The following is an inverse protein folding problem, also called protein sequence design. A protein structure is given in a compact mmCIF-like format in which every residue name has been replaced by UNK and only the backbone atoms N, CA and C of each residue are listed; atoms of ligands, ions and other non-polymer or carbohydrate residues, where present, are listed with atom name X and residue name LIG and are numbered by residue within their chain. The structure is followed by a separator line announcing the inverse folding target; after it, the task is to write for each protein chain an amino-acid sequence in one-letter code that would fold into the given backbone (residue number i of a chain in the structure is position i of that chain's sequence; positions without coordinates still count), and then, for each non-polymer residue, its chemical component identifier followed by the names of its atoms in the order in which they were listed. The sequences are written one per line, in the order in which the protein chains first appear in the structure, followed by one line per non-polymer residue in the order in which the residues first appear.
data_IF_027305614294
#
_entry.id   IF_027305614294
#
_cell.length_a   1.000
_cell.length_b   1.000
_cell.length_c   1.000
_cell.angle_alpha   90.00
_cell.angle_beta   90.00
_cell.angle_gamma   90.00
#
_symmetry.space_group_name_H-M   'P 1'
#
loop_
_entity.id
_entity.type
_entity.pdbx_description
1 polymer ?
#
# COMPACT_ATOMS: atom_id res chain seq x y z
N UNK A 1 28.85 -46.86 -10.44
CA UNK A 1 27.35 -46.87 -10.19
C UNK A 1 26.96 -46.28 -9.07
N UNK A 2 27.55 -46.84 -7.93
CA UNK A 2 26.72 -46.27 -6.66
C UNK A 2 27.65 -44.70 -6.09
N UNK A 3 28.23 -44.54 -6.51
CA UNK A 3 29.61 -42.73 -6.35
C UNK A 3 28.18 -41.71 -7.33
N UNK A 4 28.29 -42.59 -8.53
CA UNK A 4 27.39 -41.45 -9.54
C UNK A 4 26.08 -41.16 -9.30
N UNK A 5 25.43 -42.01 -8.34
CA UNK A 5 23.94 -41.89 -8.19
C UNK A 5 23.96 -40.87 -6.79
N UNK A 6 24.65 -40.96 -5.69
CA UNK A 6 25.19 -40.26 -4.36
C UNK A 6 25.29 -38.66 -5.28
N UNK A 7 26.01 -38.14 -6.25
CA UNK A 7 26.47 -36.90 -6.62
C UNK A 7 25.07 -36.51 -7.55
N UNK A 8 24.06 -37.21 -8.24
CA UNK A 8 22.99 -36.25 -8.88
C UNK A 8 21.31 -36.33 -7.62
N UNK A 9 21.65 -37.15 -6.50
CA UNK A 9 21.04 -36.89 -5.60
C UNK A 9 21.26 -35.91 -4.97
N UNK A 10 22.82 -35.39 -4.50
CA UNK A 10 22.92 -34.13 -3.97
C UNK A 10 22.85 -33.14 -4.84
N UNK A 11 22.93 -33.06 -6.23
CA UNK A 11 22.58 -32.28 -7.41
C UNK A 11 21.03 -31.67 -7.50
N UNK A 12 19.70 -32.69 -7.58
CA UNK A 12 18.89 -33.03 -7.31
C UNK A 12 18.49 -31.60 -5.72
N UNK A 13 18.93 -31.88 -4.69
CA UNK A 13 18.57 -31.55 -3.72
C UNK A 13 19.06 -30.22 -3.45
N UNK A 14 20.00 -30.01 -3.52
CA UNK A 14 20.60 -28.36 -3.64
C UNK A 14 20.16 -27.81 -5.33
N UNK A 15 19.63 -27.84 -5.76
CA UNK A 15 18.72 -27.42 -7.15
C UNK A 15 17.56 -26.93 -6.49
N UNK A 16 16.83 -27.71 -5.80
CA UNK A 16 15.62 -27.96 -5.33
C UNK A 16 15.84 -26.83 -3.70
N UNK A 17 16.89 -26.91 -2.90
CA UNK A 17 16.94 -25.85 -2.25
C UNK A 17 16.95 -24.41 -2.78
N UNK A 18 17.65 -24.00 -3.86
CA UNK A 18 17.68 -22.55 -4.32
C UNK A 18 16.91 -22.74 -5.58
N UNK A 19 15.83 -23.57 -5.37
CA UNK A 19 14.51 -23.43 -6.70
C UNK A 19 13.36 -22.33 -5.57
N UNK A 20 13.27 -22.15 -5.27
CA UNK A 20 11.99 -21.94 -3.66
C UNK A 20 12.19 -20.68 -4.28
N UNK A 21 12.25 -19.65 -4.79
CA UNK A 21 12.14 -18.39 -5.45
C UNK A 21 11.66 -18.30 -7.10
N UNK A 22 10.92 -18.46 -7.22
CA UNK A 22 9.61 -17.82 -8.42
C UNK A 22 10.38 -16.98 -9.43
N UNK A 23 10.06 -17.02 -10.33
CA UNK A 23 10.87 -15.85 -11.33
C UNK A 23 10.44 -14.32 -10.97
N UNK A 24 8.82 -14.37 -10.26
CA UNK A 24 8.46 -12.69 -10.09
C UNK A 24 8.85 -12.51 -8.91
N UNK A 25 10.04 -12.45 -8.42
CA UNK A 25 10.05 -11.80 -6.92
C UNK A 25 11.26 -10.89 -7.04
N UNK A 26 11.60 -10.17 -8.31
CA UNK A 26 11.93 -9.36 -8.58
C UNK A 26 11.24 -8.05 -8.69
N UNK A 27 10.14 -8.58 -8.84
CA UNK A 27 9.07 -7.33 -9.25
C UNK A 27 8.81 -6.95 -8.12
N UNK A 28 8.31 -7.32 -6.69
CA UNK A 28 7.89 -6.92 -5.53
C UNK A 28 8.88 -6.43 -4.94
N UNK A 29 8.39 -5.55 -3.90
CA UNK A 29 9.80 -5.04 -3.00
C UNK A 29 9.84 -5.55 -1.97
N UNK A 30 11.31 -5.98 -1.40
CA UNK A 30 11.66 -6.91 -0.70
C UNK A 30 11.38 -6.31 1.12
N UNK A 31 11.16 -5.27 1.16
CA UNK A 31 10.45 -4.55 2.42
C UNK A 31 9.29 -5.08 2.52
N UNK A 32 8.66 -6.04 3.29
CA UNK A 32 7.74 -5.95 3.84
C UNK A 32 6.80 -4.68 4.36
N UNK A 33 5.71 -4.48 3.81
CA UNK A 33 5.14 -3.14 4.09
C UNK A 33 4.66 -2.96 5.80
N UNK A 34 4.51 -2.73 6.41
CA UNK A 34 4.44 -2.20 7.89
C UNK A 34 3.03 -2.56 8.14
N UNK A 35 3.07 -3.90 8.88
CA UNK A 35 1.64 -4.48 8.58
C UNK A 35 0.79 -3.56 10.22
N UNK A 36 -0.16 -2.85 9.69
CA UNK A 36 -0.83 -2.22 10.85
C UNK A 36 -1.47 -3.57 11.36
N UNK A 37 -0.83 -3.58 12.74
CA UNK A 37 -1.83 -4.40 14.07
C UNK A 37 -3.13 -4.15 13.96
N UNK A 38 -4.49 -4.85 14.30
CA UNK A 38 -5.72 -5.03 14.36
C UNK A 38 -5.73 -3.98 15.49
N UNK A 39 -4.92 -3.33 16.27
CA UNK A 39 -4.72 -2.52 17.64
C UNK A 39 -4.49 -1.06 16.93
N UNK A 40 -3.72 -0.88 16.06
CA UNK A 40 -3.43 0.25 15.54
C UNK A 40 -4.33 1.21 14.86
N UNK A 41 -4.59 2.12 15.88
CA UNK A 41 -5.66 3.36 15.56
C UNK A 41 -4.95 4.07 14.12
N UNK A 42 -6.32 3.81 13.11
CA UNK A 42 -5.85 4.68 11.40
C UNK A 42 -6.77 5.98 12.06
N UNK A 43 -6.42 6.52 13.07
CA UNK A 43 -7.33 8.20 13.34
C UNK A 43 -8.48 8.23 12.59
N UNK A 44 -8.79 9.88 13.02
CA UNK A 44 -9.71 10.57 12.21
C UNK A 44 -10.01 10.68 11.08
N UNK A 45 -11.21 10.16 10.09
CA UNK A 45 -11.60 10.50 8.76
C UNK A 45 -11.43 12.14 8.62
N UNK A 46 -10.35 12.18 7.66
CA UNK A 46 -10.84 13.70 6.94
C UNK A 46 -12.22 14.24 6.27
N UNK A 47 -13.10 14.71 6.25
CA UNK A 47 -14.35 15.45 5.89
C UNK A 47 -13.54 16.38 5.30
N UNK A 48 -14.02 16.51 3.74
CA UNK A 48 -12.98 17.85 2.93
C UNK A 48 -14.72 19.02 2.45
N UNK A 49 -15.70 18.43 2.73
CA UNK A 49 -16.83 19.03 2.37
C UNK A 49 -17.20 20.43 2.72
N UNK A 50 -16.84 20.27 4.66
CA UNK A 50 -17.03 21.70 5.28
C UNK A 50 -16.09 22.86 4.56
N UNK A 51 -14.65 22.36 4.61
CA UNK A 51 -13.51 23.32 4.43
C UNK A 51 -14.37 23.97 2.43
N UNK A 52 -14.55 23.09 1.62
CA UNK A 52 -14.99 23.25 0.26
C UNK A 52 -16.13 24.58 0.57
N UNK A 53 -16.72 24.16 1.09
CA UNK A 53 -18.21 25.18 1.13
C UNK A 53 -17.87 26.61 1.93
N UNK A 54 -17.00 26.29 2.75
CA UNK A 54 -16.58 27.66 3.12
C UNK A 54 -15.66 28.17 2.26
N UNK A 55 -15.29 28.01 1.20
CA UNK A 55 -14.37 28.44 -0.02
C UNK A 55 -12.87 28.29 0.96
N UNK A 56 -12.62 27.50 1.65
CA UNK A 56 -11.13 26.92 2.36
C UNK A 56 -10.50 26.45 2.02
N UNK A 57 -10.40 26.75 0.43
CA UNK A 57 -9.87 25.68 -0.86
C UNK A 57 -8.21 25.20 -0.68
N UNK A 58 -7.01 26.15 -0.21
CA UNK A 58 -6.11 25.48 0.02
C UNK A 58 -5.70 25.03 1.33
N UNK A 59 -6.72 25.41 2.24
CA UNK A 59 -6.81 24.38 3.56
C UNK A 59 -7.12 22.60 3.53
N UNK A 60 -8.16 22.35 2.46
CA UNK A 60 -8.96 21.77 2.03
C UNK A 60 -7.77 20.60 1.28
N UNK A 61 -7.18 21.51 0.26
CA UNK A 61 -6.31 20.77 -0.45
C UNK A 61 -4.91 20.46 0.76
N UNK A 62 -4.24 21.38 1.53
CA UNK A 62 -3.03 21.16 2.25
C UNK A 62 -3.90 19.64 3.54
N UNK A 63 -4.49 19.38 3.97
CA UNK A 63 -5.21 18.83 4.61
C UNK A 63 -5.42 17.45 4.51
N UNK A 64 -5.41 17.52 2.85
CA UNK A 64 -5.77 15.79 2.23
C UNK A 64 -4.44 15.34 1.75
N UNK A 65 -3.81 16.11 2.02
CA UNK A 65 -2.16 15.71 1.43
C UNK A 65 -1.64 13.97 2.42
N UNK A 66 -1.46 13.30 1.62
CA UNK A 66 -1.02 11.94 1.79
C UNK A 66 0.89 11.52 2.22
N UNK A 67 0.65 11.26 3.40
CA UNK A 67 2.05 11.18 3.38
C UNK A 67 2.11 9.58 3.84
N UNK A 68 3.03 8.61 2.87
CA UNK A 68 2.90 7.12 2.72
C UNK A 68 4.86 6.57 2.78
N UNK A 69 5.52 6.75 3.87
CA UNK A 69 6.62 6.11 3.66
C UNK A 69 6.95 4.50 3.42
N UNK A 70 8.01 4.18 2.27
CA UNK A 70 8.69 5.18 1.78
C UNK A 70 8.34 5.54 0.40
N UNK A 71 7.44 5.65 0.05
CA UNK A 71 6.86 6.64 -1.05
C UNK A 71 6.91 7.56 -1.22
N UNK A 72 7.34 8.36 -1.94
CA UNK A 72 7.38 10.14 -2.01
C UNK A 72 6.60 10.59 -3.21
N UNK A 73 5.94 10.08 -3.97
CA UNK A 73 4.91 10.12 -4.73
C UNK A 73 3.78 10.92 -4.00
N UNK A 74 3.78 12.46 -4.20
CA UNK A 74 2.94 12.84 -3.98
C UNK A 74 0.96 12.19 -4.33
N UNK A 75 0.28 12.33 -3.04
CA UNK A 75 -0.90 12.47 -3.49
C UNK A 75 -1.91 12.86 -2.23
N UNK A 76 -3.68 13.04 -2.89
CA UNK A 76 -4.24 13.04 -2.15
C UNK A 76 -5.75 12.40 -1.73
N UNK A 77 -6.26 12.57 -0.56
CA UNK A 77 -7.21 11.67 0.01
C UNK A 77 -7.89 12.10 0.66
N UNK A 78 -9.22 11.79 0.86
CA UNK A 78 -10.19 12.04 1.74
C UNK A 78 -11.56 11.81 1.70
N UNK A 79 -12.60 12.12 2.15
CA UNK A 79 -14.01 11.82 2.13
C UNK A 79 -14.49 13.34 1.34
N UNK A 80 -15.47 13.24 0.71
CA UNK A 80 -16.63 14.02 -0.23
C UNK A 80 -17.69 13.73 0.66
N UNK A 81 -18.83 14.39 1.12
CA UNK A 81 -20.36 14.76 1.73
C UNK A 81 -21.01 14.45 -0.25
N UNK A 82 -21.76 13.81 -0.08
CA UNK A 82 -22.37 13.60 -1.78
C UNK A 82 -24.18 13.36 -1.09
N UNK A 83 -24.33 13.96 -0.32
CA UNK A 83 -25.42 13.87 0.34
C UNK A 83 -25.33 14.16 2.03
N UNK A 84 -25.90 15.13 2.23
CA UNK A 84 -26.17 15.45 3.48
C UNK A 84 -27.29 15.08 4.40
N UNK A 85 -28.64 14.71 3.81
CA UNK A 85 -29.78 14.02 4.10
C UNK A 85 -29.09 12.86 5.22
N UNK A 86 -28.64 11.99 4.30
CA UNK A 86 -28.22 10.99 5.51
C UNK A 86 -26.29 10.63 5.64
N UNK A 87 -25.56 11.98 5.71
CA UNK A 87 -24.27 11.84 5.85
C UNK A 87 -23.18 10.79 5.16
N UNK A 88 -24.01 11.01 3.36
CA UNK A 88 -23.37 9.91 2.56
C UNK A 88 -22.36 10.52 2.27
N UNK A 89 -20.99 9.64 1.96
CA UNK A 89 -19.62 10.46 1.49
C UNK A 89 -18.96 9.45 0.89
N UNK A 90 -17.90 10.01 -0.46
CA UNK A 90 -17.28 9.54 -0.90
C UNK A 90 -15.95 9.35 -0.97
N UNK A 91 -15.43 8.28 -0.96
CA UNK A 91 -14.05 8.54 -0.96
C UNK A 91 -13.03 8.76 -1.76
N UNK A 92 -11.99 9.41 -2.09
CA UNK A 92 -11.36 9.23 -3.07
C UNK A 92 -9.58 9.41 -2.73
N UNK A 93 -8.69 9.09 -3.53
CA UNK A 93 -7.48 9.02 -3.38
C UNK A 93 -6.67 9.59 -5.19
N UNK A 94 -6.44 10.92 -5.06
CA UNK A 94 -5.74 11.05 -6.07
C UNK A 94 -4.44 11.25 -6.43
N UNK A 95 -4.20 11.01 -7.39
CA UNK A 95 -2.10 11.18 -7.84
C UNK A 95 -1.92 12.33 -8.84
N UNK A 96 -1.58 13.40 -8.47
CA UNK A 96 -1.31 14.29 -9.89
C UNK A 96 -0.21 13.39 -10.97
N UNK A 97 -0.59 14.05 -12.40
CA UNK A 97 0.29 13.52 -12.87
C UNK A 97 1.79 14.28 -13.61
#
# INVERSE_FOLDING_TARGET
MRLLLVAIVCLVTFASINGYRGPFRKMFPTRKPTVLTVDDDPGEPLFLTPYLEQGKIDEARRLSSVELPPYTQQSFSGYLTVNKQYNSNMFFWFFPA
#
